data_IF_551235055346
#
_entry.id   IF_551235055346
#
_cell.length_a   1.000
_cell.length_b   1.000
_cell.length_c   1.000
_cell.angle_alpha   90.00
_cell.angle_beta   90.00
_cell.angle_gamma   90.00
#
_symmetry.space_group_name_H-M   'P 1'
#
loop_
_entity.id
_entity.type
_entity.pdbx_description
1 polymer ?
#
# COMPACT_ATOMS: atom_id res chain seq x y z
N UNK A 1 26.09 -13.63 -40.30
CA UNK A 1 25.88 -13.49 -39.30
C UNK A 1 25.36 -12.07 -38.93
N UNK A 2 23.88 -11.43 -39.44
CA UNK A 2 23.70 -10.03 -38.61
C UNK A 2 22.64 -10.28 -37.63
N UNK A 3 23.70 -9.56 -36.49
CA UNK A 3 23.59 -9.22 -35.05
C UNK A 3 21.93 -8.45 -34.86
N UNK A 4 20.60 -9.30 -35.22
CA UNK A 4 19.43 -8.42 -34.61
C UNK A 4 20.03 -7.14 -33.85
N UNK A 5 19.69 -5.81 -33.85
CA UNK A 5 19.77 -4.99 -33.39
C UNK A 5 18.14 -5.36 -32.39
N UNK A 6 18.37 -5.21 -31.37
CA UNK A 6 16.81 -5.20 -30.34
C UNK A 6 16.46 -3.76 -29.79
N UNK A 7 15.79 -3.41 -31.04
CA UNK A 7 15.83 -1.94 -30.86
C UNK A 7 14.65 -2.36 -29.81
N UNK A 8 15.16 -1.69 -28.14
CA UNK A 8 14.27 -1.74 -26.75
C UNK A 8 13.01 -0.48 -26.87
N UNK A 9 11.89 -0.83 -26.12
CA UNK A 9 10.76 0.25 -26.85
C UNK A 9 11.27 1.65 -26.55
N UNK A 10 10.71 2.50 -27.03
CA UNK A 10 10.94 4.11 -27.45
C UNK A 10 11.21 4.84 -26.20
N UNK A 11 11.54 5.52 -25.62
CA UNK A 11 11.48 6.38 -24.47
C UNK A 11 10.46 6.85 -24.50
N UNK A 12 9.27 7.12 -23.45
CA UNK A 12 8.44 8.02 -23.19
C UNK A 12 8.56 8.94 -22.05
N UNK A 13 8.09 10.11 -22.65
CA UNK A 13 8.18 11.54 -21.45
C UNK A 13 6.87 11.40 -21.07
N UNK A 14 6.61 11.42 -19.69
CA UNK A 14 5.60 11.82 -18.75
C UNK A 14 5.90 13.12 -18.17
N UNK A 15 4.96 14.03 -18.22
CA UNK A 15 5.11 15.40 -17.77
C UNK A 15 3.51 15.65 -17.11
N UNK A 16 2.64 14.77 -16.95
CA UNK A 16 1.66 15.14 -15.96
C UNK A 16 1.82 14.90 -14.49
N UNK A 17 1.62 15.40 -13.29
CA UNK A 17 2.31 15.42 -12.42
C UNK A 17 1.59 14.10 -11.86
N UNK A 18 0.46 13.92 -12.06
CA UNK A 18 -0.29 12.59 -11.51
C UNK A 18 0.20 11.32 -11.63
N UNK A 19 0.70 11.31 -13.44
CA UNK A 19 0.74 9.95 -14.44
C UNK A 19 2.65 9.61 -13.32
N UNK A 20 3.29 10.92 -13.07
CA UNK A 20 4.43 11.13 -12.77
C UNK A 20 4.78 10.26 -11.35
N UNK A 21 3.44 10.83 -10.71
CA UNK A 21 3.31 9.78 -8.93
C UNK A 21 3.09 8.82 -9.07
N UNK A 22 2.10 8.17 -9.96
CA UNK A 22 2.02 6.66 -10.22
C UNK A 22 3.35 5.75 -10.74
N UNK A 23 3.75 6.65 -11.78
CA UNK A 23 5.21 6.02 -12.58
C UNK A 23 6.21 5.73 -11.08
N UNK A 24 5.93 6.08 -10.26
CA UNK A 24 6.98 6.47 -9.27
C UNK A 24 6.72 4.90 -8.37
N UNK A 25 5.58 4.91 -7.87
CA UNK A 25 4.73 3.77 -7.61
C UNK A 25 4.81 2.37 -8.00
N UNK A 26 4.96 2.26 -9.18
CA UNK A 26 5.23 1.17 -10.36
C UNK A 26 6.87 0.91 -10.45
N UNK A 27 7.68 1.74 -10.35
CA UNK A 27 9.19 2.00 -10.38
C UNK A 27 9.60 1.29 -8.93
N UNK A 28 8.83 1.84 -8.02
CA UNK A 28 9.37 1.30 -6.74
C UNK A 28 8.60 -0.16 -6.41
N UNK A 29 7.62 -0.61 -6.79
CA UNK A 29 6.92 -1.77 -6.88
C UNK A 29 8.21 -2.85 -7.20
N UNK A 30 8.31 -2.52 -8.54
CA UNK A 30 9.05 -3.55 -9.58
C UNK A 30 10.28 -3.31 -8.80
N UNK A 31 10.76 -2.71 -8.79
CA UNK A 31 12.18 -2.53 -7.89
C UNK A 31 12.21 -3.10 -6.87
N UNK A 32 11.40 -3.97 -6.34
CA UNK A 32 11.00 -4.67 -4.81
C UNK A 32 11.32 -3.87 -3.75
N UNK A 33 11.03 -2.48 -3.91
CA UNK A 33 11.17 -1.77 -2.71
C UNK A 33 10.32 -1.81 -1.89
N UNK A 34 10.62 -1.14 0.05
CA UNK A 34 8.78 -1.73 0.26
C UNK A 34 8.27 -0.25 0.39
N UNK A 35 9.17 0.78 0.30
CA UNK A 35 8.85 2.29 0.76
C UNK A 35 8.63 2.88 -0.47
N UNK A 36 7.76 3.92 -0.72
CA UNK A 36 7.26 4.92 -1.91
C UNK A 36 7.64 6.26 -0.74
N UNK A 37 8.31 6.96 -1.71
CA UNK A 37 8.49 8.52 -0.85
C UNK A 37 7.84 9.67 -1.68
N UNK A 38 7.20 10.37 -1.84
CA UNK A 38 6.56 11.73 -2.31
C UNK A 38 7.46 13.11 -1.92
N UNK A 39 8.58 13.56 -2.65
CA UNK A 39 9.24 14.66 -1.78
C UNK A 39 9.38 15.62 -2.71
N UNK A 40 8.91 17.33 -2.50
CA UNK A 40 8.91 18.29 -3.23
C UNK A 40 10.59 18.51 -3.86
N UNK A 41 10.64 18.89 -5.06
CA UNK A 41 12.44 19.23 -5.98
C UNK A 41 11.78 20.84 -6.13
N UNK A 42 12.25 21.72 -5.75
CA UNK A 42 12.40 23.23 -5.77
C UNK A 42 13.67 23.57 -5.48
N UNK A 43 13.76 24.57 -6.63
CA UNK A 43 15.13 25.69 -6.09
C UNK A 43 14.96 26.70 -5.30
N UNK A 44 13.59 26.78 -5.03
CA UNK A 44 12.96 28.21 -4.15
C UNK A 44 13.02 27.36 -2.51
N UNK A 45 13.11 28.43 -1.73
CA UNK A 45 12.56 28.07 -0.06
C UNK A 45 12.00 28.60 0.64
N UNK A 46 10.55 28.31 1.40
CA UNK A 46 10.69 26.55 1.35
C UNK A 46 10.06 26.05 0.67
N UNK A 47 10.23 24.87 0.12
CA UNK A 47 10.02 23.66 -1.13
C UNK A 47 8.07 23.70 -0.98
N UNK A 48 7.45 23.45 -1.99
CA UNK A 48 6.09 23.16 -1.77
C UNK A 48 6.01 21.51 -1.87
N UNK A 49 4.97 21.06 -1.07
CA UNK A 49 4.48 20.04 -0.77
C UNK A 49 4.21 19.44 -1.88
N UNK A 50 3.97 17.72 -2.39
CA UNK A 50 3.05 17.18 -3.17
C UNK A 50 2.04 17.02 -2.79
N UNK A 51 1.34 17.31 -1.77
CA UNK A 51 0.05 17.60 -1.78
C UNK A 51 -0.84 19.19 -2.04
N UNK A 52 0.22 19.91 -2.23
CA UNK A 52 -0.77 21.24 -3.02
C UNK A 52 0.08 21.38 -4.28
N UNK A 53 0.96 20.35 -5.26
CA UNK A 53 0.84 19.80 -6.35
C UNK A 53 -0.25 18.72 -6.51
N UNK A 54 -1.00 18.04 -6.34
CA UNK A 54 -1.60 16.65 -6.34
C UNK A 54 -3.30 17.45 -5.77
N UNK A 55 -4.14 17.76 -6.10
CA UNK A 55 -5.21 17.72 -6.15
C UNK A 55 -5.83 16.21 -4.80
N UNK A 56 -6.83 16.29 -3.80
CA UNK A 56 -6.99 15.42 -3.03
C UNK A 56 -7.45 14.31 -3.27
N UNK A 57 -8.39 14.46 -4.52
CA UNK A 57 -8.87 13.27 -4.93
C UNK A 57 -7.34 12.12 -5.77
N UNK A 58 -6.65 13.02 -6.53
CA UNK A 58 -5.02 12.51 -7.12
C UNK A 58 -4.38 12.05 -5.76
N UNK A 59 -4.07 12.36 -4.67
CA UNK A 59 -3.13 12.33 -3.55
C UNK A 59 -3.95 10.84 -2.40
N UNK A 60 -5.31 10.82 -3.07
CA UNK A 60 -5.77 9.39 -2.17
C UNK A 60 -5.71 8.28 -2.91
N UNK A 61 -6.10 8.65 -4.09
CA UNK A 61 -5.96 7.64 -5.80
C UNK A 61 -4.10 7.18 -5.63
N UNK A 62 -3.06 7.87 -5.38
CA UNK A 62 -1.58 7.60 -5.26
C UNK A 62 -1.46 6.53 -4.27
N UNK A 63 -2.02 6.97 -3.09
CA UNK A 63 -1.74 6.43 -1.46
C UNK A 63 -2.26 4.89 -1.71
N UNK A 64 -3.39 4.79 -1.99
CA UNK A 64 -3.94 3.60 -2.27
C UNK A 64 -3.68 2.93 -3.72
N UNK A 65 -3.13 3.22 -4.77
CA UNK A 65 -2.28 2.45 -5.44
C UNK A 65 -0.77 2.00 -5.21
N UNK A 66 -0.20 2.46 -4.13
CA UNK A 66 1.41 2.42 -3.23
C UNK A 66 0.62 1.40 -2.26
N UNK A 67 -0.25 1.14 -1.45
CA UNK A 67 -0.54 0.35 -0.68
C UNK A 67 -1.34 -1.00 -1.54
N UNK A 68 -2.04 -0.87 -2.57
CA UNK A 68 -2.11 -2.25 -2.75
C UNK A 68 -1.03 -3.15 -3.58
N UNK A 69 0.07 -2.70 -3.65
CA UNK A 69 1.27 -3.24 -4.16
C UNK A 69 2.18 -3.35 -2.70
N UNK A 70 1.59 -3.39 -1.76
CA UNK A 70 2.64 -3.31 -0.39
C UNK A 70 3.09 -2.35 -0.30
N UNK A 71 3.35 -0.81 -0.89
CA UNK A 71 4.10 -0.22 -0.42
C UNK A 71 4.05 0.87 0.76
N UNK A 72 4.72 0.87 1.77
CA UNK A 72 4.78 2.08 2.91
C UNK A 72 4.48 3.21 2.35
N UNK A 73 4.25 4.43 2.39
CA UNK A 73 4.02 5.53 1.50
C UNK A 73 4.63 6.77 2.97
N UNK A 74 5.22 7.66 2.27
CA UNK A 74 5.49 9.12 2.95
C UNK A 74 5.47 10.19 2.02
N UNK A 75 5.12 10.90 2.72
CA UNK A 75 4.83 12.43 1.79
C UNK A 75 6.42 13.46 2.56
N UNK A 76 7.16 14.56 2.07
CA UNK A 76 7.95 15.08 2.91
C UNK A 76 8.00 16.59 1.83
N UNK A 77 8.85 17.18 2.08
CA UNK A 77 9.08 18.53 1.90
C UNK A 77 7.59 19.36 2.36
N UNK A 78 7.86 21.00 2.78
CA UNK A 78 7.32 21.80 2.54
C UNK A 78 5.96 21.83 3.80
N UNK A 79 5.98 20.89 4.19
CA UNK A 79 5.07 20.31 5.29
C UNK A 79 4.72 21.44 6.52
N UNK A 80 4.02 22.45 6.95
CA UNK A 80 3.58 23.80 7.73
C UNK A 80 2.65 23.08 8.71
N UNK A 81 2.80 23.45 10.00
CA UNK A 81 1.45 23.85 10.61
C UNK A 81 0.16 24.80 10.79
N UNK A 82 0.69 25.81 10.07
CA UNK A 82 -0.18 26.64 9.58
C UNK A 82 -0.93 26.54 8.15
N UNK A 83 -0.70 25.64 7.23
CA UNK A 83 -1.66 25.51 5.84
C UNK A 83 -2.41 23.91 6.12
N UNK A 84 -2.36 23.76 7.04
CA UNK A 84 -3.33 22.20 6.98
C UNK A 84 -2.61 21.03 6.35
N UNK A 85 -1.37 21.15 5.75
CA UNK A 85 -0.69 20.21 5.16
C UNK A 85 -0.53 19.00 6.30
N UNK A 86 -0.52 18.98 7.32
CA UNK A 86 -0.30 17.78 8.11
C UNK A 86 -1.49 17.22 8.29
N UNK A 87 -3.17 17.94 8.31
CA UNK A 87 -4.56 17.28 8.29
C UNK A 87 -4.65 16.77 6.95
N UNK A 88 -4.26 17.37 5.88
CA UNK A 88 -4.22 17.07 4.51
C UNK A 88 -3.67 15.78 4.27
N UNK A 89 -2.02 15.17 4.56
CA UNK A 89 -1.62 14.32 4.41
C UNK A 89 -2.46 12.88 5.30
N UNK A 90 -2.74 13.16 6.31
CA UNK A 90 -3.78 12.36 7.20
C UNK A 90 -5.07 11.21 6.45
N UNK A 91 -5.47 12.59 5.85
CA UNK A 91 -6.86 12.69 5.25
C UNK A 91 -6.84 11.77 3.35
N UNK A 92 -5.32 11.81 3.30
CA UNK A 92 -4.60 10.95 1.74
C UNK A 92 -4.46 9.42 2.35
N UNK A 93 -4.60 9.19 3.89
CA UNK A 93 -3.82 7.80 4.17
C UNK A 93 -2.67 7.32 4.37
N UNK A 94 -1.73 8.43 3.92
CA UNK A 94 -0.24 8.05 3.99
C UNK A 94 0.15 7.36 5.18
N UNK A 95 0.92 6.46 5.24
CA UNK A 95 2.15 5.88 6.32
C UNK A 95 2.28 6.74 7.03
N UNK A 96 3.24 8.18 6.29
CA UNK A 96 4.49 9.07 7.10
C UNK A 96 4.35 10.29 6.89
N UNK A 97 4.74 11.29 7.34
CA UNK A 97 5.23 12.44 6.71
C UNK A 97 6.72 12.91 7.24
N UNK A 98 7.21 13.35 6.59
CA UNK A 98 8.57 14.26 7.21
C UNK A 98 8.14 15.65 7.62
N UNK A 99 8.60 15.97 8.65
CA UNK A 99 8.38 16.98 9.04
C UNK A 99 10.09 17.50 9.51
N UNK A 100 10.62 18.27 9.23
CA UNK A 100 11.89 18.62 9.05
C UNK A 100 12.71 20.13 8.95
N UNK A 101 11.91 20.43 8.41
CA UNK A 101 12.22 22.39 8.14
C UNK A 101 12.15 23.26 9.49
N UNK A 102 13.22 24.36 8.74
CA UNK A 102 13.20 25.24 9.63
C UNK A 102 11.97 26.10 10.32
N UNK A 103 10.44 25.88 9.61
CA UNK A 103 9.86 26.54 9.73
C UNK A 103 8.78 25.62 10.81
N UNK A 104 8.72 24.65 11.15
CA UNK A 104 8.04 23.48 11.80
C UNK A 104 8.85 23.03 13.30
N UNK A 105 10.12 22.04 13.07
CA UNK A 105 10.57 21.49 14.35
C UNK A 105 11.52 22.33 14.73
N UNK A 106 12.23 23.77 13.45
CA UNK A 106 13.10 23.97 14.56
C UNK A 106 13.27 25.57 14.03
N UNK A 107 13.94 26.50 14.94
CA UNK A 107 13.95 27.63 14.29
C UNK A 107 14.83 27.98 13.20
N UNK A 108 14.31 28.92 12.36
CA UNK A 108 15.01 29.34 11.18
C UNK A 108 15.85 30.88 11.40
N UNK A 109 16.88 30.93 11.33
CA UNK A 109 17.65 32.43 10.89
C UNK A 109 17.15 33.01 9.90
N UNK A 110 16.51 33.85 9.88
CA UNK A 110 16.10 34.36 8.28
C UNK A 110 16.86 35.48 7.86
N UNK A 111 18.43 35.12 8.26
CA UNK A 111 19.52 36.09 7.92
C UNK A 111 20.46 35.46 7.04
N UNK A 112 20.82 33.75 7.64
CA UNK A 112 21.74 32.99 7.45
C UNK A 112 21.31 32.27 6.42
N UNK A 113 19.68 31.69 6.63
CA UNK A 113 19.26 30.75 6.07
C UNK A 113 19.62 29.36 6.94
N UNK A 114 20.26 29.38 8.07
CA UNK A 114 20.94 28.19 8.77
C UNK A 114 19.71 27.49 10.11
N UNK A 115 19.27 26.47 10.02
CA UNK A 115 18.43 25.72 11.17
C UNK A 115 19.02 25.97 12.56
N UNK A 116 18.36 26.56 13.13
CA UNK A 116 18.62 26.74 14.79
C UNK A 116 18.21 25.32 16.11
N UNK A 117 18.32 25.70 16.65
CA UNK A 117 17.51 23.93 17.73
C UNK A 117 16.35 24.04 17.59
N UNK A 118 16.17 23.07 17.97
CA UNK A 118 14.66 22.22 17.65
C UNK A 118 13.70 22.95 18.83
N UNK A 119 12.46 22.58 18.65
CA UNK A 119 10.94 22.98 18.81
C UNK A 119 10.08 22.21 19.38
N UNK A 120 10.64 21.25 20.47
CA UNK A 120 9.70 20.51 20.94
C UNK A 120 8.37 20.65 21.15
N UNK A 121 8.60 21.90 21.73
CA UNK A 121 6.52 22.84 21.98
C UNK A 121 5.89 22.63 20.87
N UNK A 122 6.52 22.39 19.23
CA UNK A 122 5.60 22.07 18.40
C UNK A 122 4.82 20.24 18.19
N UNK A 123 5.68 19.48 18.84
CA UNK A 123 4.90 18.50 19.28
C UNK A 123 3.62 18.13 19.14
N UNK A 124 3.37 18.36 20.14
CA UNK A 124 1.80 18.14 20.93
C UNK A 124 1.20 19.19 19.74
N UNK A 125 1.21 20.11 19.16
CA UNK A 125 0.36 20.75 18.10
C UNK A 125 0.12 19.67 16.58
N UNK A 126 1.19 19.37 16.43
CA UNK A 126 1.80 18.33 15.07
C UNK A 126 0.46 17.25 15.35
N UNK A 127 1.01 16.57 16.54
CA UNK A 127 -0.03 15.48 16.99
C UNK A 127 -1.81 15.81 17.18
N UNK A 128 -1.76 16.97 17.48
CA UNK A 128 -3.54 17.43 17.64
C UNK A 128 -3.74 17.33 16.14
N UNK A 129 -3.29 18.09 15.12
CA UNK A 129 -3.55 18.37 13.88
C UNK A 129 -4.06 16.97 12.85
N UNK A 130 -2.49 16.26 13.31
CA UNK A 130 -3.09 14.31 12.84
C UNK A 130 -4.14 14.08 13.64
N UNK A 131 -4.33 14.12 15.03
CA UNK A 131 -5.52 13.39 15.59
C UNK A 131 -6.77 13.95 15.06
N UNK A 132 -6.55 15.02 14.95
CA UNK A 132 -8.18 16.01 14.54
C UNK A 132 -8.74 15.57 13.27
N UNK A 133 -7.69 15.49 12.50
CA UNK A 133 -7.90 14.78 11.13
C UNK A 133 -8.46 13.16 11.06
N UNK A 134 -7.41 12.69 11.76
CA UNK A 134 -8.07 10.96 11.76
C UNK A 134 -9.16 10.94 12.69
N UNK A 135 -9.77 11.82 13.21
CA UNK A 135 -10.95 11.70 14.07
C UNK A 135 -12.33 12.15 13.01
N UNK A 136 -12.14 12.83 11.96
CA UNK A 136 -12.82 12.86 11.21
C UNK A 136 -13.45 11.87 10.40
N UNK A 137 -14.98 11.29 9.30
CA UNK A 137 -15.38 10.69 8.83
C UNK A 137 -14.54 10.35 7.92
N UNK A 138 -13.50 11.39 7.28
CA UNK A 138 -12.98 11.18 6.16
C UNK A 138 -11.80 10.73 6.52
N UNK A 139 -11.28 10.87 7.80
CA UNK A 139 -9.93 10.34 8.10
C UNK A 139 -10.09 8.90 9.08
N UNK A 140 -10.95 8.75 9.75
CA UNK A 140 -11.47 7.37 9.56
C UNK A 140 -11.34 6.31 8.30
N UNK A 141 -12.67 6.70 7.20
CA UNK A 141 -12.56 5.90 6.10
C UNK A 141 -11.52 5.57 5.30
N UNK A 142 -10.30 6.87 5.59
CA UNK A 142 -9.05 6.32 4.51
C UNK A 142 -8.37 5.70 5.58
N UNK A 143 -8.61 4.87 7.00
CA UNK A 143 -7.83 4.35 7.44
C UNK A 143 -8.80 3.26 7.83
N UNK A 144 -9.50 2.78 6.84
CA UNK A 144 -10.68 1.55 6.78
C UNK A 144 -9.66 1.72 5.17
N UNK A 145 -9.93 2.34 4.46
CA UNK A 145 -9.19 1.96 3.10
C UNK A 145 -8.16 1.45 2.72
N UNK A 146 -6.86 2.31 4.15
CA UNK A 146 -5.43 1.51 4.18
C UNK A 146 -5.20 -0.31 4.81
N UNK A 147 -6.35 -0.42 5.52
CA UNK A 147 -6.56 -1.52 6.02
C UNK A 147 -7.28 -2.20 5.00
N UNK A 148 -8.01 -2.25 3.83
CA UNK A 148 -8.38 -3.05 2.67
C UNK A 148 -7.59 -3.08 1.90
N UNK A 149 -6.70 -2.04 1.75
CA UNK A 149 -5.43 -2.13 1.25
C UNK A 149 -4.36 -3.23 1.11
N UNK A 150 -3.88 -2.91 2.26
CA UNK A 150 -3.04 -4.02 2.93
C UNK A 150 -3.75 -5.37 2.81
N UNK A 151 -4.80 -5.64 2.86
CA UNK A 151 -5.84 -6.59 3.12
C UNK A 151 -5.72 -7.63 1.30
N UNK A 152 -6.10 -6.24 0.78
CA UNK A 152 -6.15 -6.76 -0.62
C UNK A 152 -4.76 -7.24 -1.16
N UNK A 153 -3.89 -6.59 -1.36
CA UNK A 153 -2.07 -7.22 -1.03
C UNK A 153 -1.82 -8.18 -0.55
N UNK A 154 -2.22 -8.45 0.65
CA UNK A 154 -2.31 -9.52 1.37
C UNK A 154 -2.35 -10.89 0.98
N UNK A 155 -3.92 -10.98 0.29
CA UNK A 155 -4.95 -11.90 -0.71
C UNK A 155 -5.91 -12.41 0.34
N UNK A 156 -5.84 -11.35 1.80
CA UNK A 156 -6.93 -11.73 3.04
C UNK A 156 -8.22 -11.08 2.80
N UNK A 157 -8.44 -10.33 1.31
CA UNK A 157 -9.85 -10.00 1.72
C UNK A 157 -10.80 -10.45 0.76
N UNK A 158 -11.73 -10.74 1.18
CA UNK A 158 -12.81 -11.48 0.03
C UNK A 158 -13.20 -10.25 -1.24
N UNK A 159 -13.92 -10.85 -1.83
CA UNK A 159 -14.09 -10.68 -3.00
C UNK A 159 -15.46 -9.59 -2.62
N UNK A 160 -16.24 -9.56 -2.03
CA UNK A 160 -17.38 -8.52 -1.20
C UNK A 160 -16.62 -7.65 -0.94
N UNK A 161 -15.57 -7.83 0.11
CA UNK A 161 -14.73 -6.78 1.08
C UNK A 161 -14.29 -5.13 -0.29
N UNK A 162 -13.70 -6.39 -1.76
CA UNK A 162 -12.64 -5.84 -2.22
C UNK A 162 -13.78 -4.52 -3.01
N UNK A 163 -14.64 -5.24 -3.58
CA UNK A 163 -16.37 -4.46 -4.07
C UNK A 163 -15.96 -3.23 -3.36
N UNK A 164 -16.29 -3.37 -1.56
CA UNK A 164 -16.53 -2.00 -0.36
C UNK A 164 -15.00 -1.37 -0.94
N UNK A 165 -13.89 -2.35 -0.66
CA UNK A 165 -12.40 -1.42 -1.13
C UNK A 165 -12.49 0.13 -2.07
N UNK A 166 -13.15 -0.81 -3.01
CA UNK A 166 -13.68 0.23 -4.36
C UNK A 166 -14.05 1.08 -4.34
N UNK A 167 -15.76 0.66 -3.82
CA UNK A 167 -17.07 1.90 -3.37
C UNK A 167 -16.03 3.17 -2.61
N UNK A 168 -15.41 2.48 -1.55
CA UNK A 168 -14.85 3.64 -0.46
C UNK A 168 -14.16 4.99 -0.95
N UNK A 169 -13.13 3.97 -1.76
CA UNK A 169 -12.44 4.99 -2.34
C UNK A 169 -12.55 5.70 -3.78
N UNK A 170 -13.55 5.77 -4.23
CA UNK A 170 -14.56 6.31 -4.53
C UNK A 170 -15.12 7.40 -4.49
N UNK A 171 -15.73 7.49 -3.12
CA UNK A 171 -16.43 8.37 -2.14
C UNK A 171 -15.31 9.42 -1.39
N UNK A 172 -14.07 8.63 -1.16
CA UNK A 172 -13.16 9.55 -0.37
C UNK A 172 -12.82 10.25 -1.60
N UNK A 173 -12.78 10.12 -2.77
CA UNK A 173 -12.22 11.02 -3.85
C UNK A 173 -13.26 11.68 -4.21
N UNK A 174 -14.35 12.08 -3.40
CA UNK A 174 -15.45 12.98 -3.60
C UNK A 174 -15.47 13.39 -2.60
N UNK A 175 -14.96 13.83 -1.16
CA UNK A 175 -15.45 13.46 0.20
C UNK A 175 -16.71 13.81 0.19
N UNK A 176 -17.21 12.32 -0.03
CA UNK A 176 -18.78 12.01 0.41
C UNK A 176 -19.02 11.26 1.43
N UNK A 177 -19.18 12.23 2.92
CA UNK A 177 -18.65 11.66 4.37
C UNK A 177 -20.20 10.81 4.16
N UNK A 178 -21.33 11.10 3.92
CA UNK A 178 -22.42 10.24 4.36
C UNK A 178 -22.04 8.73 3.59
N UNK A 179 -21.75 8.85 2.82
CA UNK A 179 -21.86 7.18 1.75
C UNK A 179 -20.50 6.51 2.73
N UNK A 180 -19.29 7.50 2.51
CA UNK A 180 -17.99 6.91 3.48
C UNK A 180 -18.61 5.97 5.01
N UNK A 181 -19.16 7.08 6.11
CA UNK A 181 -20.39 6.37 7.10
C UNK A 181 -21.16 5.08 6.97
N UNK A 182 -21.80 5.20 5.92
CA UNK A 182 -22.47 3.95 5.67
C UNK A 182 -21.75 2.68 5.35
N UNK A 183 -20.64 2.79 4.92
CA UNK A 183 -19.70 2.25 3.90
C UNK A 183 -19.08 1.49 5.57
N UNK A 184 -18.42 2.86 6.44
CA UNK A 184 -17.82 2.13 7.72
C UNK A 184 -18.95 1.52 8.35
N UNK A 185 -19.99 1.39 8.66
CA UNK A 185 -20.66 0.73 9.46
C UNK A 185 -20.93 -0.75 9.07
N UNK A 186 -21.26 -0.53 7.31
CA UNK A 186 -21.32 -1.75 6.77
C UNK A 186 -19.97 -3.13 7.06
N UNK A 187 -19.07 -2.39 7.22
CA UNK A 187 -17.47 -2.84 7.63
C UNK A 187 -16.94 -2.68 9.09
N UNK A 188 -18.10 -2.70 9.79
CA UNK A 188 -17.84 -2.67 11.52
C UNK A 188 -16.79 -4.02 11.81
N UNK A 189 -17.01 -4.57 11.34
CA UNK A 189 -16.18 -5.86 11.59
C UNK A 189 -15.14 -5.81 11.11
N UNK A 190 -14.83 -5.35 10.18
CA UNK A 190 -13.05 -4.80 9.82
C UNK A 190 -12.48 -3.55 10.48
N UNK A 191 -13.28 -2.65 10.74
CA UNK A 191 -12.87 -1.48 11.42
C UNK A 191 -12.76 -1.93 13.44
N UNK A 192 -13.56 -2.89 13.70
CA UNK A 192 -13.23 -3.13 15.17
C UNK A 192 -11.89 -4.30 15.20
N UNK A 193 -11.50 -4.28 13.67
CA UNK A 193 -9.97 -5.20 14.05
C UNK A 193 -8.64 -4.87 14.80
N UNK A 194 -8.44 -5.36 15.58
CA UNK A 194 -7.00 -5.20 16.25
C UNK A 194 -6.03 -4.24 15.52
N UNK A 195 -4.82 -3.65 15.78
CA UNK A 195 -3.68 -3.52 15.46
C UNK A 195 -3.13 -4.40 15.27
N UNK A 196 -2.07 -4.92 14.06
CA UNK A 196 -1.41 -6.34 14.40
C UNK A 196 0.20 -5.71 15.41
N UNK A 197 0.68 -4.84 16.10
CA UNK A 197 1.44 -4.23 16.85
C UNK A 197 3.06 -4.86 16.68
N UNK A 198 3.10 -5.29 17.68
CA UNK A 198 4.67 -5.86 17.30
C UNK A 198 4.51 -7.54 16.77
N UNK A 199 3.33 -7.75 16.26
CA UNK A 199 3.23 -9.53 15.73
C UNK A 199 2.90 -8.97 14.37
N UNK A 200 3.21 -8.55 13.51
CA UNK A 200 2.71 -8.59 12.36
C UNK A 200 2.24 -9.88 11.81
N UNK A 201 3.10 -11.13 11.52
CA UNK A 201 2.51 -12.26 11.13
C UNK A 201 1.24 -12.94 11.44
N UNK A 202 1.21 -12.93 12.80
CA UNK A 202 -0.02 -13.21 13.65
C UNK A 202 -1.11 -12.42 12.88
N UNK A 203 -1.18 -11.40 12.60
CA UNK A 203 -2.16 -10.32 12.45
C UNK A 203 -2.71 -10.85 10.61
N UNK A 204 -1.79 -10.90 10.22
CA UNK A 204 -1.71 -11.14 8.64
C UNK A 204 -2.88 -12.75 8.32
N UNK A 205 -1.85 -13.98 9.33
CA UNK A 205 -2.51 -14.59 9.45
C UNK A 205 -4.11 -15.35 10.13
N UNK A 206 -4.10 -14.33 10.83
CA UNK A 206 -5.45 -14.36 11.51
C UNK A 206 -6.61 -13.66 10.47
N UNK A 207 -6.17 -12.39 9.83
CA UNK A 207 -6.81 -11.82 8.64
C UNK A 207 -7.29 -13.14 7.72
N UNK A 208 -6.07 -13.76 7.07
CA UNK A 208 -6.14 -14.77 6.43
C UNK A 208 -7.13 -16.07 7.17
N UNK A 209 -7.47 -16.32 8.47
CA UNK A 209 -8.11 -17.49 8.69
C UNK A 209 -9.59 -17.01 9.04
N UNK A 210 -9.64 -15.70 8.81
CA UNK A 210 -11.39 -14.86 9.38
C UNK A 210 -12.08 -14.89 8.35
N UNK A 211 -11.86 -15.03 7.22
CA UNK A 211 -13.00 -15.66 6.14
C UNK A 211 -12.48 -16.77 5.32
N UNK A 212 -14.30 -17.32 5.17
CA UNK A 212 -14.35 -18.74 4.32
C UNK A 212 -13.24 -19.08 3.31
N UNK A 213 -13.60 -17.41 2.22
CA UNK A 213 -13.04 -17.96 0.87
C UNK A 213 -12.61 -16.48 0.76
N UNK A 214 -10.94 -16.14 1.29
CA UNK A 214 -10.39 -15.32 1.22
C UNK A 214 -9.56 -15.13 -0.13
N UNK A 215 -9.20 -14.15 -1.21
CA UNK A 215 -8.45 -14.32 -2.25
C UNK A 215 -7.44 -15.32 -2.07
N UNK A 216 -6.71 -15.41 -1.57
CA UNK A 216 -5.28 -16.30 -1.29
C UNK A 216 -5.45 -17.85 -2.10
N UNK A 217 -6.97 -18.11 -1.20
CA UNK A 217 -7.85 -19.43 -1.40
C UNK A 217 -7.68 -19.96 -2.45
N UNK A 218 -8.76 -19.13 -3.55
CA UNK A 218 -8.26 -20.04 -4.90
C UNK A 218 -7.47 -20.09 -5.52
N UNK A 219 -6.02 -19.84 -5.72
CA UNK A 219 -4.70 -20.31 -6.11
C UNK A 219 -4.21 -21.40 -5.04
N UNK A 220 -4.68 -21.44 -3.92
CA UNK A 220 -4.00 -22.55 -3.22
C UNK A 220 -4.59 -23.82 -3.45
N UNK A 221 -5.93 -23.72 -3.44
CA UNK A 221 -7.28 -24.57 -4.01
C UNK A 221 -6.71 -25.03 -4.89
N UNK A 222 -6.16 -24.32 -6.04
CA UNK A 222 -5.81 -24.84 -7.42
C UNK A 222 -4.76 -25.54 -7.48
N UNK A 223 -3.84 -25.44 -6.39
CA UNK A 223 -2.68 -25.98 -7.02
C UNK A 223 -2.36 -27.03 -5.76
N UNK A 224 -3.11 -27.35 -4.62
CA UNK A 224 -3.13 -28.33 -3.30
C UNK A 224 -4.02 -28.78 -2.83
N UNK A 225 -5.77 -28.61 -3.37
CA UNK A 225 -6.45 -28.40 -3.39
C UNK A 225 -7.27 -28.44 -2.26
N UNK A 226 -8.48 -28.96 -2.04
CA UNK A 226 -9.03 -28.40 -0.59
C UNK A 226 -8.70 -28.71 0.67
N UNK A 227 -8.00 -30.19 0.54
CA UNK A 227 -7.82 -30.83 1.62
C UNK A 227 -6.32 -30.21 1.64
N UNK A 228 -5.32 -29.93 1.08
CA UNK A 228 -4.00 -29.11 1.49
C UNK A 228 -4.42 -27.78 1.90
N UNK A 229 -5.49 -27.03 1.68
CA UNK A 229 -5.72 -26.01 2.04
C UNK A 229 -5.83 -26.02 3.60
N UNK A 230 -6.87 -27.23 3.96
CA UNK A 230 -7.22 -27.23 5.13
C UNK A 230 -6.01 -27.58 5.91
N UNK A 231 -5.15 -28.53 5.81
CA UNK A 231 -4.46 -28.91 6.43
C UNK A 231 -3.27 -27.88 6.33
N UNK A 232 -3.14 -26.90 5.75
CA UNK A 232 -2.18 -25.90 6.36
C UNK A 232 -2.99 -24.72 7.25
N UNK A 233 -4.38 -24.48 6.93
CA UNK A 233 -4.62 -23.87 7.72
C UNK A 233 -4.99 -24.26 9.48
N UNK A 234 -4.76 -25.66 9.72
CA UNK A 234 -4.36 -26.16 10.77
C UNK A 234 -3.40 -25.79 11.50
N UNK A 235 -1.93 -26.24 10.42
CA UNK A 235 -1.25 -25.67 11.11
C UNK A 235 -1.18 -24.69 11.40
N UNK A 236 -1.59 -23.34 10.48
CA UNK A 236 -1.85 -22.16 10.96
C UNK A 236 -2.07 -21.63 12.44
N UNK A 237 -3.05 -22.10 12.32
CA UNK A 237 -3.93 -22.06 13.88
C UNK A 237 -3.19 -22.69 15.13
N UNK A 238 -2.30 -23.94 14.80
CA UNK A 238 -1.26 -23.80 15.98
C UNK A 238 -0.73 -22.93 16.11
N UNK A 239 0.50 -22.65 15.45
CA UNK A 239 1.27 -21.87 14.91
C UNK A 239 0.67 -20.11 15.48
N UNK A 240 -0.36 -19.77 15.59
CA UNK A 240 -1.15 -18.65 16.19
C UNK A 240 -1.47 -18.74 17.58
N UNK A 241 -1.94 -19.80 17.96
CA UNK A 241 -2.19 -20.13 19.60
C UNK A 241 -0.85 -20.22 20.04
N UNK A 242 0.35 -20.68 19.58
CA UNK A 242 1.49 -20.67 20.20
C UNK A 242 2.18 -19.10 19.71
N UNK A 243 1.91 -18.25 19.15
CA UNK A 243 2.49 -17.33 18.77
C UNK A 243 3.82 -17.27 18.49
N UNK A 244 3.89 -17.98 17.61
CA UNK A 244 5.30 -18.74 16.81
C UNK A 244 5.39 -17.34 15.33
N UNK A 245 5.96 -16.04 15.32
CA UNK A 245 5.90 -15.54 14.17
C UNK A 245 7.36 -16.19 13.37
N UNK A 246 8.31 -16.80 14.06
CA UNK A 246 9.07 -17.28 13.07
C UNK A 246 9.04 -18.24 12.25
N UNK A 247 8.43 -19.23 12.35
CA UNK A 247 7.35 -20.14 11.32
C UNK A 247 6.26 -19.89 10.75
N UNK A 248 5.38 -18.66 10.98
CA UNK A 248 4.82 -17.80 10.18
C UNK A 248 5.50 -17.35 9.24
N UNK A 249 6.31 -16.77 9.35
CA UNK A 249 7.08 -15.66 8.78
C UNK A 249 7.80 -16.72 7.54
N UNK A 250 8.19 -17.36 8.00
CA UNK A 250 8.97 -18.64 6.86
C UNK A 250 8.02 -19.30 5.89
N UNK A 251 6.72 -19.69 6.43
CA UNK A 251 5.55 -20.06 5.83
C UNK A 251 4.96 -18.83 4.41
N UNK A 252 5.37 -17.72 4.99
CA UNK A 252 4.25 -16.35 4.43
C UNK A 252 5.81 -16.05 2.88
N UNK A 253 7.23 -16.34 3.37
CA UNK A 253 8.09 -16.23 2.63
C UNK A 253 8.08 -17.07 1.68
N UNK A 254 8.23 -18.18 1.86
CA UNK A 254 8.51 -19.40 0.88
C UNK A 254 7.46 -19.78 0.01
N UNK A 255 7.49 -20.33 -1.47
CA UNK A 255 6.50 -21.34 -1.97
C UNK A 255 6.06 -22.52 -1.12
N UNK A 256 5.08 -22.56 -1.68
CA UNK A 256 4.08 -22.14 -2.45
C UNK A 256 3.24 -21.06 -2.12
N UNK A 257 3.14 -20.53 -0.90
CA UNK A 257 2.45 -19.59 -0.23
C UNK A 257 2.99 -18.30 -1.15
N UNK A 258 4.05 -17.81 -1.26
CA UNK A 258 4.34 -16.77 -1.80
C UNK A 258 3.87 -16.91 -3.22
N UNK A 259 3.48 -17.69 -4.16
CA UNK A 259 3.14 -17.69 -5.48
C UNK A 259 2.04 -17.00 -5.17
N UNK A 260 0.83 -17.96 -4.42
CA UNK A 260 -0.63 -17.91 -4.23
C UNK A 260 -0.71 -16.73 -3.69
N UNK A 261 -0.03 -15.85 -3.16
CA UNK A 261 -0.20 -14.11 -2.67
C UNK A 261 -0.12 -13.74 -4.16
N UNK A 262 0.94 -13.64 -5.07
CA UNK A 262 0.84 -12.98 -6.14
C UNK A 262 0.15 -13.82 -7.23
N UNK A 263 -0.73 -14.69 -7.35
CA UNK A 263 -1.72 -15.22 -8.17
C UNK A 263 -3.08 -14.71 -7.73
N UNK A 264 -3.17 -14.38 -6.90
CA UNK A 264 -5.12 -13.53 -6.18
C UNK A 264 -5.25 -12.21 -6.36
N UNK A 265 -4.12 -11.65 -7.00
CA UNK A 265 -4.48 -10.20 -7.70
C UNK A 265 -4.54 -10.36 -9.54
N UNK A 266 -4.34 -11.45 -10.19
CA UNK A 266 -4.17 -11.63 -11.03
C UNK A 266 -5.89 -11.83 -12.17
N UNK A 267 -6.70 -11.21 -11.65
CA UNK A 267 -7.40 -10.78 -13.01
C UNK A 267 -7.15 -10.10 -14.21
N UNK A 268 -7.17 -10.27 -15.12
CA UNK A 268 -7.22 -9.50 -15.97
C UNK A 268 -5.68 -9.24 -16.99
N UNK A 269 -4.49 -9.03 -16.62
CA UNK A 269 -3.63 -8.83 -17.38
C UNK A 269 -2.42 -9.89 -17.57
N UNK A 270 -2.73 -11.19 -16.44
CA UNK A 270 -1.64 -12.02 -16.33
C UNK A 270 -2.08 -13.16 -16.96
N UNK A 271 -3.73 -13.51 -17.56
CA UNK A 271 -3.96 -14.17 -18.41
C UNK A 271 -3.30 -14.37 -20.15
N UNK A 272 -3.08 -12.82 -20.26
CA UNK A 272 -1.82 -12.81 -21.17
C UNK A 272 -0.36 -13.35 -21.14
N UNK A 273 0.18 -13.08 -19.97
CA UNK A 273 1.63 -13.05 -19.59
C UNK A 273 1.72 -14.81 -19.62
N UNK A 274 1.01 -15.61 -18.66
CA UNK A 274 1.46 -16.83 -18.71
C UNK A 274 1.15 -17.59 -19.84
N UNK A 275 0.30 -17.36 -20.88
CA UNK A 275 0.07 -18.14 -22.28
C UNK A 275 1.68 -17.28 -22.93
N UNK A 276 2.34 -16.63 -22.62
CA UNK A 276 3.31 -16.11 -23.67
C UNK A 276 5.06 -16.52 -22.52
N UNK A 277 4.80 -17.20 -21.55
CA UNK A 277 6.32 -17.44 -20.59
C UNK A 277 6.61 -18.98 -20.29
N UNK A 278 5.37 -19.92 -20.47
CA UNK A 278 5.34 -21.52 -20.58
C UNK A 278 5.21 -22.13 -21.13
N UNK A 279 4.36 -21.67 -22.22
CA UNK A 279 4.30 -22.79 -23.61
C UNK A 279 4.95 -23.14 -24.29
N UNK A 280 6.01 -22.04 -24.63
CA UNK A 280 7.23 -22.42 -25.26
C UNK A 280 8.31 -23.13 -24.83
N UNK A 281 9.03 -22.73 -23.69
CA UNK A 281 10.18 -23.54 -23.12
C UNK A 281 10.66 -24.54 -22.41
N UNK A 282 9.86 -25.14 -22.11
CA UNK A 282 9.77 -26.57 -21.22
C UNK A 282 8.69 -27.80 -22.24
N UNK A 283 8.58 -27.84 -23.51
CA UNK A 283 8.17 -28.68 -24.32
C UNK A 283 9.46 -28.89 -25.47
N UNK A 284 10.36 -28.17 -25.12
CA UNK A 284 11.26 -28.28 -26.08
C UNK A 284 12.74 -28.96 -25.89
N UNK A 285 12.93 -29.44 -23.77
CA UNK A 285 13.67 -30.01 -23.51
C UNK A 285 13.83 -31.48 -23.16
N UNK A 286 12.19 -32.05 -23.22
CA UNK A 286 11.65 -33.11 -22.73
C UNK A 286 11.40 -34.11 -24.04
N UNK A 287 11.53 -33.48 -25.21
CA UNK A 287 11.73 -34.54 -26.30
C UNK A 287 12.99 -34.46 -27.26
N UNK A 288 14.16 -34.63 -26.35
CA UNK A 288 15.15 -35.23 -26.92
C UNK A 288 16.43 -35.64 -26.28
N UNK A 289 15.71 -36.40 -25.00
CA UNK A 289 16.40 -37.64 -24.19
C UNK A 289 15.28 -38.89 -24.11
N UNK A 290 14.88 -39.46 -25.33
CA UNK A 290 14.57 -40.99 -25.36
C UNK A 290 15.09 -41.37 -26.81
#
# INVERSE_FOLDING_TARGET
KEVGEKTGPKPVTITDKYEIGKLGVILASEGGFDKCTFDGAADVYPSVNVLEQLGRAEAVDLIHRAHERGLITYYSAGFKIKDDSIAKAVLTGTDGVGIGGAQVLRHMDHTTGMHGPYQPENLPVILGLRNAAQATVLGRGVALLCRLDRMYFEGTITEAENQKRMSLLKELKTDNEAEVEAIMEDMSHIVSMADDGEKPMCGYFRRMLRAESPLIKEPAVMEVGEKGWRILCGKVKVLLDAEDEEELCDIYSMDPFLSWRHGCHEEGALRMRSKLKLGKQTRHLLEKVQ
#
